data_IF_318644418198
#
_entry.id   IF_318644418198
#
_cell.length_a   1.000
_cell.length_b   1.000
_cell.length_c   1.000
_cell.angle_alpha   90.00
_cell.angle_beta   90.00
_cell.angle_gamma   90.00
#
_symmetry.space_group_name_H-M   'P 1'
#
loop_
_entity.id
_entity.type
_entity.pdbx_description
1 polymer ?
#
# COMPACT_ATOMS: atom_id res chain seq x y z
N UNK A 1 -6.18 22.28 6.17
CA UNK A 1 -4.91 22.83 5.65
C UNK A 1 -4.75 22.80 4.30
N UNK A 2 -4.65 23.48 3.27
CA UNK A 2 -4.48 24.07 2.31
C UNK A 2 -2.89 23.67 2.18
N UNK A 3 -2.57 22.40 1.08
CA UNK A 3 -1.61 21.82 0.58
C UNK A 3 -1.44 22.53 -0.94
N UNK A 4 -0.40 22.37 -1.31
CA UNK A 4 0.44 22.64 -2.73
C UNK A 4 1.07 21.84 -3.47
N UNK A 5 0.52 21.15 -4.52
CA UNK A 5 1.28 20.25 -5.12
C UNK A 5 2.16 20.77 -5.84
N UNK A 6 3.14 20.16 -5.98
CA UNK A 6 4.26 21.12 -6.92
C UNK A 6 4.94 20.33 -7.98
N UNK A 7 4.80 18.69 -7.60
CA UNK A 7 5.07 17.63 -8.78
C UNK A 7 4.22 15.87 -8.81
N UNK A 8 3.77 15.86 -9.59
CA UNK A 8 3.15 13.78 -8.97
C UNK A 8 4.04 13.41 -10.41
N UNK A 9 4.73 12.69 -10.14
CA UNK A 9 5.59 11.63 -10.98
C UNK A 9 5.88 10.30 -10.93
N UNK A 10 5.93 9.46 -11.76
CA UNK A 10 6.38 8.09 -11.64
C UNK A 10 7.93 7.94 -11.51
N UNK A 11 8.37 7.21 -10.70
CA UNK A 11 9.91 6.77 -9.64
C UNK A 11 9.67 5.30 -10.05
N UNK A 12 10.93 4.98 -11.36
CA UNK A 12 11.12 3.39 -11.34
C UNK A 12 11.74 3.01 -10.44
N UNK A 13 12.16 1.94 -10.32
CA UNK A 13 13.47 1.01 -9.67
C UNK A 13 14.51 1.20 -10.52
N UNK A 14 15.15 1.62 -9.72
CA UNK A 14 16.85 1.81 -9.92
C UNK A 14 17.97 0.68 -9.68
N UNK A 15 17.95 0.01 -10.81
CA UNK A 15 18.68 -1.16 -10.40
C UNK A 15 20.56 -0.26 -10.53
N UNK A 16 20.70 -0.48 -9.66
CA UNK A 16 22.31 -0.11 -9.74
C UNK A 16 23.46 -0.63 -10.39
N UNK A 17 23.30 -1.72 -11.17
CA UNK A 17 23.94 -2.61 -12.28
C UNK A 17 23.98 -2.11 -13.59
N UNK A 18 23.51 -1.26 -13.84
CA UNK A 18 22.63 -0.68 -14.54
C UNK A 18 22.30 -1.70 -16.10
N UNK A 19 21.27 -2.60 -15.37
CA UNK A 19 20.27 -3.81 -15.92
C UNK A 19 19.04 -2.31 -16.33
N UNK A 20 18.97 -1.72 -17.29
CA UNK A 20 17.61 -0.64 -17.58
C UNK A 20 16.80 -1.65 -17.45
N UNK A 21 15.76 -1.67 -16.54
CA UNK A 21 14.60 -2.43 -16.56
C UNK A 21 13.54 -2.25 -17.68
N UNK A 22 14.47 -1.58 -18.69
CA UNK A 22 14.11 -2.12 -20.40
C UNK A 22 14.10 -3.26 -21.07
N UNK A 23 13.92 -4.45 -19.84
CA UNK A 23 13.90 -6.09 -19.91
C UNK A 23 12.51 -5.70 -20.84
N UNK A 24 12.11 -6.00 -21.62
CA UNK A 24 11.15 -6.34 -22.02
C UNK A 24 10.24 -7.43 -21.80
N UNK A 25 9.74 -7.32 -20.44
CA UNK A 25 8.73 -8.22 -19.99
C UNK A 25 7.95 -8.23 -21.16
N UNK A 26 7.61 -9.75 -21.40
CA UNK A 26 6.18 -9.90 -22.90
C UNK A 26 5.14 -9.91 -21.34
N UNK A 27 3.80 -9.21 -22.19
CA UNK A 27 2.78 -8.47 -21.53
C UNK A 27 2.06 -10.27 -20.65
N UNK A 28 2.56 -11.02 -21.18
CA UNK A 28 2.41 -12.42 -20.25
C UNK A 28 3.12 -12.22 -19.20
N UNK A 29 4.02 -12.23 -18.68
CA UNK A 29 5.04 -11.95 -17.53
C UNK A 29 4.19 -11.77 -16.50
N UNK A 30 3.86 -12.38 -15.50
CA UNK A 30 3.04 -11.68 -14.36
C UNK A 30 3.57 -13.25 -12.67
N UNK A 31 3.56 -12.36 -11.78
CA UNK A 31 3.61 -13.31 -10.36
C UNK A 31 2.01 -13.54 -9.97
N UNK A 32 1.58 -15.13 -10.28
CA UNK A 32 0.76 -14.91 -9.60
C UNK A 32 0.11 -14.84 -7.92
N UNK A 33 -0.69 -13.96 -8.19
CA UNK A 33 -1.39 -13.79 -6.19
C UNK A 33 -1.35 -15.07 -5.56
N UNK A 34 -0.47 -15.24 -4.21
CA UNK A 34 -0.59 -16.42 -3.37
C UNK A 34 -2.02 -16.69 -3.10
N UNK A 35 -2.34 -17.26 -2.27
CA UNK A 35 -3.90 -17.81 -1.63
C UNK A 35 -3.92 -16.83 -0.58
N UNK A 36 -3.23 -16.35 0.46
CA UNK A 36 -3.57 -15.42 0.91
C UNK A 36 -3.56 -13.95 0.30
N UNK A 37 -2.79 -13.58 -0.70
CA UNK A 37 -3.19 -12.41 -0.93
C UNK A 37 -4.24 -12.24 -2.09
N UNK A 38 -5.06 -13.57 -2.15
CA UNK A 38 -6.54 -13.46 -3.01
C UNK A 38 -7.55 -12.73 -1.66
N UNK A 39 -7.51 -13.89 -0.88
CA UNK A 39 -8.60 -13.63 0.22
C UNK A 39 -8.27 -12.31 1.12
N UNK A 40 -6.99 -11.31 1.51
CA UNK A 40 -7.13 -10.02 1.53
C UNK A 40 -7.83 -9.09 0.91
N UNK A 41 -7.96 -8.67 1.47
CA UNK A 41 -8.87 -7.16 0.91
C UNK A 41 -8.17 -6.20 -0.25
N UNK A 42 -9.27 -6.19 -1.40
CA UNK A 42 -8.94 -5.92 -2.52
C UNK A 42 -9.28 -4.14 -2.30
N UNK A 43 -7.92 -3.04 -1.98
CA UNK A 43 -8.22 -1.91 -1.28
C UNK A 43 -7.38 -1.31 -1.31
N UNK A 44 -7.26 -0.09 -0.93
CA UNK A 44 -6.28 0.21 -0.45
C UNK A 44 -6.23 1.13 1.21
N UNK A 45 -5.22 0.57 1.10
CA UNK A 45 -4.37 0.89 2.53
C UNK A 45 -3.65 2.36 2.93
N UNK A 46 -3.90 3.34 3.69
CA UNK A 46 -3.75 4.92 4.15
C UNK A 46 -2.40 4.41 5.45
N UNK A 47 -1.48 5.68 5.74
CA UNK A 47 -0.47 5.53 6.52
C UNK A 47 0.06 7.16 6.64
N UNK A 48 -0.15 7.66 7.51
CA UNK A 48 1.15 9.19 7.58
C UNK A 48 1.62 9.05 8.87
N UNK A 49 2.74 9.68 8.27
CA UNK A 49 3.87 10.11 9.24
C UNK A 49 4.16 11.24 9.24
N UNK A 50 4.77 12.19 10.49
CA UNK A 50 5.16 13.04 10.29
C UNK A 50 6.64 13.36 11.43
N UNK A 51 7.23 14.40 10.64
CA UNK A 51 8.61 14.67 10.96
C UNK A 51 9.00 15.45 11.81
N UNK A 52 9.61 15.92 12.27
CA UNK A 52 10.22 17.46 12.78
C UNK A 52 11.68 17.54 11.90
N UNK A 53 11.43 18.85 11.74
CA UNK A 53 12.83 19.25 11.04
C UNK A 53 14.22 19.11 11.96
N UNK A 54 15.38 18.92 11.07
CA UNK A 54 15.25 19.25 9.43
C UNK A 54 15.06 17.60 9.11
N UNK A 55 14.12 17.94 7.62
CA UNK A 55 13.74 17.22 6.83
C UNK A 55 14.61 16.72 5.34
N UNK A 56 14.89 15.57 5.42
CA UNK A 56 15.85 15.58 3.64
C UNK A 56 15.01 16.24 2.75
N UNK A 57 15.90 16.78 1.97
CA UNK A 57 15.32 17.25 0.81
C UNK A 57 14.40 16.58 0.13
N UNK A 58 13.08 16.39 -1.00
CA UNK A 58 12.51 15.78 -1.33
C UNK A 58 13.39 15.10 -2.69
N UNK A 59 14.05 15.37 -3.53
CA UNK A 59 14.82 14.89 -4.30
C UNK A 59 15.76 13.91 -3.59
N UNK A 60 16.04 13.76 -2.46
CA UNK A 60 17.13 12.62 -1.71
C UNK A 60 15.89 11.17 -1.23
N UNK A 61 14.66 11.98 -1.08
CA UNK A 61 13.73 10.87 -1.23
C UNK A 61 13.14 10.07 -1.97
N UNK A 62 13.22 10.83 -2.92
CA UNK A 62 12.52 10.37 -4.69
C UNK A 62 14.03 9.36 -5.02
N UNK A 63 15.01 9.85 -4.98
CA UNK A 63 16.32 8.92 -5.25
C UNK A 63 16.35 7.34 -4.70
N UNK A 64 15.33 7.79 -2.84
CA UNK A 64 16.21 6.78 -2.39
C UNK A 64 14.76 5.62 -2.64
N UNK A 65 13.57 6.66 -3.05
CA UNK A 65 12.40 5.27 -3.30
C UNK A 65 12.79 4.88 -4.60
N UNK A 66 13.37 5.16 -5.46
CA UNK A 66 13.77 4.43 -6.71
C UNK A 66 14.82 3.00 -6.25
N UNK A 67 15.89 3.38 -5.29
CA UNK A 67 16.65 2.64 -4.50
C UNK A 67 15.82 1.42 -4.23
N UNK A 68 14.85 1.71 -3.41
CA UNK A 68 13.73 0.63 -2.40
C UNK A 68 13.14 0.17 -3.57
N UNK A 69 13.04 0.90 -4.54
CA UNK A 69 11.87 -0.14 -5.39
C UNK A 69 12.77 -1.21 -6.19
N UNK A 70 13.79 -0.91 -6.72
CA UNK A 70 14.58 -1.91 -6.87
C UNK A 70 14.62 -3.62 -5.91
N UNK A 71 14.98 -3.44 -4.58
CA UNK A 71 14.71 -4.60 -3.75
C UNK A 71 13.33 -4.73 -3.68
N UNK A 72 12.31 -3.51 -3.64
CA UNK A 72 10.68 -4.30 -3.73
C UNK A 72 9.86 -4.08 -4.78
N UNK A 73 10.19 -4.97 -5.45
CA UNK A 73 9.72 -4.67 -7.55
C UNK A 73 8.11 -4.46 -7.55
N UNK A 74 7.60 -4.90 -6.70
CA UNK A 74 6.00 -5.56 -6.79
C UNK A 74 5.50 -4.39 -6.11
N UNK A 75 5.74 -3.18 -5.84
CA UNK A 75 5.46 -1.62 -5.49
C UNK A 75 5.30 -0.88 -7.04
N UNK A 76 5.97 -1.34 -7.35
CA UNK A 76 6.26 -0.54 -8.62
C UNK A 76 6.03 -1.15 -9.88
N UNK A 77 5.06 -2.41 -9.76
CA UNK A 77 3.75 -3.29 -10.72
C UNK A 77 2.68 -2.44 -10.65
N UNK A 78 2.02 -3.82 -11.42
CA UNK A 78 0.57 -3.56 -11.82
C UNK A 78 -0.24 -4.29 -11.46
N UNK A 79 -1.37 -4.44 -10.81
CA UNK A 79 -2.32 -5.43 -10.68
C UNK A 79 -2.91 -5.95 -12.46
N UNK A 80 -3.07 -6.94 -12.52
CA UNK A 80 -3.50 -8.09 -14.10
C UNK A 80 -3.88 -8.90 -13.52
N UNK A 81 -4.01 -9.88 -14.60
CA UNK A 81 -4.32 -11.20 -14.61
C UNK A 81 -3.22 -12.03 -15.52
N UNK A 82 -3.51 -13.19 -14.91
CA UNK A 82 -2.73 -14.30 -15.62
C UNK A 82 -3.55 -14.78 -16.82
N UNK A 83 -3.03 -15.44 -17.32
CA UNK A 83 -3.12 -16.69 -19.47
C UNK A 83 -4.47 -17.03 -18.61
N UNK A 84 -5.02 -17.73 -17.33
CA UNK A 84 -6.17 -18.25 -17.00
C UNK A 84 -7.13 -17.46 -16.20
N UNK A 85 -7.08 -15.83 -16.46
CA UNK A 85 -7.82 -14.88 -15.87
C UNK A 85 -8.17 -14.44 -14.47
N UNK A 86 -6.62 -15.31 -13.87
CA UNK A 86 -7.06 -15.02 -12.18
C UNK A 86 -5.70 -13.37 -11.76
N UNK A 87 -6.46 -12.88 -11.17
CA UNK A 87 -5.58 -11.70 -10.64
C UNK A 87 -4.38 -12.26 -9.78
N UNK A 88 -3.02 -11.61 -10.86
CA UNK A 88 -1.98 -11.42 -10.27
C UNK A 88 -0.70 -10.00 -10.49
N UNK A 89 0.28 -10.35 -10.23
CA UNK A 89 1.11 -9.17 -10.33
C UNK A 89 1.97 -8.59 -11.79
N UNK A 90 1.83 -7.64 -12.60
CA UNK A 90 2.51 -8.10 -13.75
C UNK A 90 3.59 -7.72 -13.59
N UNK A 91 4.76 -7.85 -14.63
CA UNK A 91 6.63 -7.74 -14.01
C UNK A 91 6.72 -6.39 -14.93
N UNK A 92 6.16 -5.56 -14.94
CA UNK A 92 5.94 -4.46 -15.70
C UNK A 92 6.68 -3.32 -15.65
N UNK A 93 7.92 -3.36 -14.05
CA UNK A 93 7.76 -2.00 -13.11
C UNK A 93 7.56 -0.90 -13.78
N UNK A 94 6.29 -0.20 -14.24
CA UNK A 94 5.66 0.71 -14.38
C UNK A 94 6.09 1.85 -13.49
N UNK A 95 6.61 1.48 -11.95
CA UNK A 95 6.86 2.62 -11.78
C UNK A 95 5.57 2.58 -10.34
N UNK A 96 6.12 3.53 -9.21
CA UNK A 96 5.27 3.71 -7.86
C UNK A 96 5.13 5.44 -7.92
N UNK A 97 4.07 6.04 -7.25
CA UNK A 97 3.60 7.59 -8.11
C UNK A 97 4.24 8.39 -6.70
N UNK A 98 5.10 9.12 -7.20
CA UNK A 98 5.43 10.08 -5.92
C UNK A 98 5.11 11.88 -6.24
N UNK A 99 4.91 12.24 -5.16
CA UNK A 99 4.19 13.58 -5.37
C UNK A 99 4.68 14.47 -4.51
N UNK A 100 5.29 15.84 -5.14
CA UNK A 100 6.06 16.48 -3.96
C UNK A 100 5.60 17.56 -3.73
N UNK A 101 4.83 18.21 -2.34
CA UNK A 101 3.99 19.48 -1.79
C UNK A 101 4.71 20.12 -1.07
N UNK A 102 3.74 20.95 -1.20
CA UNK A 102 4.13 22.21 0.42
C UNK A 102 2.56 22.13 1.01
N UNK A 103 3.09 22.63 2.36
CA UNK A 103 2.22 23.28 3.03
C UNK A 103 2.35 24.37 3.66
N UNK A 104 1.59 25.41 3.82
CA UNK A 104 1.86 26.80 3.95
C UNK A 104 1.54 27.34 5.39
N UNK A 105 1.72 25.64 6.58
CA UNK A 105 1.05 26.07 8.16
C UNK A 105 2.49 25.27 8.58
N UNK A 106 2.17 25.36 9.88
CA UNK A 106 3.17 25.02 10.87
C UNK A 106 2.77 23.58 11.44
N UNK A 107 3.74 22.31 11.67
CA UNK A 107 3.73 21.11 12.48
C UNK A 107 3.22 21.21 14.01
N UNK A 108 3.56 22.16 14.38
CA UNK A 108 3.17 22.11 16.08
C UNK A 108 2.20 22.65 16.32
N UNK A 109 0.78 22.93 15.50
CA UNK A 109 -0.65 22.51 15.88
C UNK A 109 -1.20 21.17 14.91
N UNK A 110 -0.12 20.58 14.64
CA UNK A 110 -0.55 19.31 14.39
C UNK A 110 -0.65 17.87 14.87
N UNK A 111 -0.11 17.99 15.57
CA UNK A 111 -0.31 16.92 16.52
C UNK A 111 -2.15 16.56 16.07
N UNK A 112 -2.98 17.49 16.15
CA UNK A 112 -4.05 17.84 15.74
C UNK A 112 -4.03 16.97 13.85
N UNK A 113 -3.28 17.36 13.25
CA UNK A 113 -3.45 16.55 12.16
C UNK A 113 -3.91 15.63 11.93
N UNK A 114 -3.63 14.64 13.15
CA UNK A 114 -4.13 13.09 13.25
C UNK A 114 -5.41 13.55 13.43
N UNK A 115 -6.12 13.49 14.32
CA UNK A 115 -7.54 14.19 15.11
C UNK A 115 -8.74 13.99 14.43
N UNK A 116 -8.30 14.45 13.00
CA UNK A 116 -9.46 14.52 12.20
C UNK A 116 -9.65 13.61 10.80
N UNK A 117 -10.22 12.89 10.59
CA UNK A 117 -9.75 11.65 9.49
C UNK A 117 -9.66 12.96 7.96
N UNK A 118 -10.73 14.04 7.84
CA UNK A 118 -10.63 14.52 6.59
C UNK A 118 -8.97 15.73 6.67
N UNK A 119 -8.24 15.92 7.41
CA UNK A 119 -6.96 16.63 7.41
C UNK A 119 -6.19 15.46 6.99
N UNK A 120 -6.29 14.26 7.65
CA UNK A 120 -5.41 13.16 7.21
C UNK A 120 -5.19 12.74 5.70
N UNK A 121 -6.72 12.66 4.89
CA UNK A 121 -6.90 12.23 3.88
C UNK A 121 -6.14 13.48 2.68
N UNK A 122 -6.22 14.71 3.02
CA UNK A 122 -5.03 16.07 2.03
C UNK A 122 -3.76 15.42 1.82
N UNK A 123 -3.29 14.56 3.15
CA UNK A 123 -1.70 14.53 3.38
C UNK A 123 -1.44 13.23 2.35
N UNK A 124 -2.54 12.19 2.38
CA UNK A 124 -2.88 11.09 1.54
C UNK A 124 -2.21 11.39 0.31
N UNK A 125 -1.97 10.32 -0.92
CA UNK A 125 -2.28 10.88 -2.43
C UNK A 125 -4.05 10.02 -2.53
N UNK A 126 -4.50 10.29 -3.18
CA UNK A 126 -5.60 9.87 -3.56
C UNK A 126 -5.52 8.68 -4.65
N UNK A 127 -6.07 7.78 -4.52
CA UNK A 127 -6.20 6.07 -5.37
C UNK A 127 -7.30 5.95 -6.38
N UNK A 128 -7.95 7.17 -6.52
CA UNK A 128 -9.15 7.40 -7.52
C UNK A 128 -8.77 7.21 -9.24
N UNK A 129 -8.92 6.35 -9.55
CA UNK A 129 -8.43 5.70 -10.91
C UNK A 129 -6.78 5.28 -10.99
N UNK A 130 -6.16 5.46 -9.63
CA UNK A 130 -4.74 5.03 -9.56
C UNK A 130 -4.48 3.35 -10.45
N UNK A 131 -3.96 3.46 -11.45
CA UNK A 131 -3.37 1.92 -11.40
C UNK A 131 -2.17 1.72 -10.48
N UNK A 132 -1.73 2.68 -10.11
CA UNK A 132 0.33 2.55 -9.12
C UNK A 132 -0.33 1.62 -7.79
N UNK A 133 0.38 0.48 -7.40
CA UNK A 133 0.29 -0.40 -5.91
C UNK A 133 0.48 0.46 -5.62
N UNK A 134 1.96 1.61 -5.21
CA UNK A 134 2.02 2.66 -4.38
C UNK A 134 1.87 3.90 -4.48
N UNK A 135 1.43 4.50 -3.93
CA UNK A 135 1.70 5.91 -4.02
C UNK A 135 1.96 7.01 -3.24
N UNK A 136 2.85 7.84 -2.60
CA UNK A 136 3.63 8.40 -1.73
C UNK A 136 3.35 10.26 -2.21
N UNK A 137 3.05 10.68 -1.00
CA UNK A 137 3.50 12.27 -1.17
C UNK A 137 4.29 12.80 -0.18
N UNK A 138 5.42 13.17 -0.12
CA UNK A 138 6.01 14.46 0.80
C UNK A 138 5.57 15.67 1.26
N UNK A 139 4.90 16.06 1.86
CA UNK A 139 4.45 17.05 2.28
C UNK A 139 5.71 18.34 3.11
N UNK A 140 6.12 18.88 2.76
CA UNK A 140 7.17 19.84 3.35
C UNK A 140 6.74 20.79 4.18
N UNK A 141 6.36 21.30 5.07
CA UNK A 141 5.67 22.74 5.81
C UNK A 141 6.74 23.59 6.24
N UNK A 142 6.20 24.59 6.28
CA UNK A 142 6.89 25.94 6.22
C UNK A 142 7.74 26.14 7.62
N UNK A 143 7.60 25.49 8.69
CA UNK A 143 8.28 25.18 9.33
C UNK A 143 9.71 24.37 9.12
N UNK A 144 9.94 24.01 8.52
CA UNK A 144 10.89 22.18 7.55
C UNK A 144 10.57 20.99 8.50
N UNK A 145 9.10 20.96 8.98
CA UNK A 145 8.67 19.52 9.21
C UNK A 145 8.13 19.11 7.85
N UNK A 146 8.45 17.63 7.88
CA UNK A 146 7.80 16.61 6.57
C UNK A 146 6.53 15.73 7.58
N UNK A 147 5.35 15.66 6.36
CA UNK A 147 4.64 14.61 6.50
C UNK A 147 4.58 13.50 5.19
N UNK A 148 5.06 12.35 5.30
CA UNK A 148 4.94 11.06 4.36
C UNK A 148 3.32 10.65 4.43
N UNK A 149 2.38 10.98 3.45
CA UNK A 149 1.72 10.13 3.22
C UNK A 149 1.34 8.82 2.29
N UNK A 150 0.90 8.05 2.61
CA UNK A 150 1.31 6.44 1.91
C UNK A 150 -0.28 6.14 1.56
N UNK A 151 -0.22 5.62 0.06
CA UNK A 151 -1.63 4.91 -0.35
C UNK A 151 -1.01 3.78 -0.86
N UNK A 152 -1.56 2.49 -0.58
CA UNK A 152 -1.05 1.01 -0.40
C UNK A 152 -1.76 0.11 -0.49
N UNK A 153 -1.64 -0.42 -1.85
CA UNK A 153 -2.68 -1.61 -2.52
C UNK A 153 -2.56 -2.79 -1.47
N UNK A 154 -3.43 -3.60 -0.65
CA UNK A 154 -3.62 -4.31 0.34
C UNK A 154 -3.20 -5.67 -0.36
N UNK A 155 -3.25 -6.06 -1.70
CA UNK A 155 -2.96 -7.24 -2.41
C UNK A 155 -1.75 -7.39 -2.37
N UNK A 156 -0.57 -6.75 -2.49
CA UNK A 156 0.60 -6.65 -2.91
C UNK A 156 1.24 -7.06 -1.05
N UNK A 157 0.84 -6.96 -0.05
CA UNK A 157 1.15 -6.91 1.00
C UNK A 157 0.64 -6.86 2.18
N UNK A 158 0.78 -7.56 3.35
CA UNK A 158 0.42 -7.56 5.15
C UNK A 158 0.28 -5.80 5.49
N UNK A 159 0.01 -5.65 6.53
CA UNK A 159 0.50 -4.31 7.45
C UNK A 159 2.20 -4.36 7.89
N UNK A 160 2.71 -5.53 8.14
CA UNK A 160 3.83 -6.05 8.31
C UNK A 160 5.12 -5.55 7.18
N UNK A 161 4.15 -6.62 6.27
CA UNK A 161 5.02 -6.39 4.52
C UNK A 161 4.68 -4.46 4.49
N UNK A 162 4.00 -4.39 4.22
CA UNK A 162 3.72 -2.60 4.17
C UNK A 162 4.90 -1.55 4.76
N UNK A 163 4.74 -2.29 5.92
CA UNK A 163 5.81 -1.38 7.80
C UNK A 163 7.52 -1.83 6.90
N UNK A 164 7.87 -2.90 6.58
CA UNK A 164 8.82 -3.45 5.99
C UNK A 164 9.62 -2.21 5.01
N UNK A 165 8.52 -2.44 4.07
CA UNK A 165 8.83 -1.64 2.78
C UNK A 165 9.23 -0.05 3.11
N UNK A 166 8.61 0.83 4.22
CA UNK A 166 8.01 1.71 4.66
C UNK A 166 10.00 2.27 5.53
N UNK A 167 10.29 0.86 5.89
CA UNK A 167 11.35 0.98 6.93
C UNK A 167 12.57 1.05 6.16
N UNK A 168 12.22 -0.13 4.69
CA UNK A 168 13.45 -0.10 3.80
C UNK A 168 13.55 1.41 3.23
N UNK A 169 12.97 1.91 2.78
CA UNK A 169 12.68 3.46 2.81
C UNK A 169 13.41 4.62 3.20
N UNK A 170 13.17 4.26 4.58
CA UNK A 170 13.98 4.95 5.37
C UNK A 170 15.25 4.79 5.35
N UNK A 171 15.78 3.41 5.41
CA UNK A 171 17.20 2.98 5.11
C UNK A 171 17.90 3.25 4.11
N UNK A 172 17.44 2.76 2.74
CA UNK A 172 17.76 3.61 1.80
C UNK A 172 18.13 5.23 1.62
N UNK A 173 16.86 5.72 2.44
CA UNK A 173 17.33 7.44 2.09
C UNK A 173 18.41 7.64 3.37
N UNK A 174 18.43 7.44 4.23
CA UNK A 174 20.33 7.23 4.75
C UNK A 174 21.38 6.39 4.49
N UNK A 175 21.38 6.05 3.61
CA UNK A 175 21.88 5.18 2.83
C UNK A 175 22.64 4.02 3.89
N UNK A 176 22.02 3.20 4.55
CA UNK A 176 22.33 1.99 5.17
C UNK A 176 21.86 1.33 4.55
N UNK A 177 22.16 -0.12 4.26
CA UNK A 177 22.07 -1.27 3.76
C UNK A 177 20.23 -1.74 3.93
N UNK A 178 19.62 -2.11 3.17
CA UNK A 178 17.98 -2.76 3.44
C UNK A 178 18.48 -3.87 4.21
N UNK A 179 17.46 -3.52 5.18
CA UNK A 179 17.76 -5.11 6.30
C UNK A 179 16.05 -4.97 7.00
N UNK A 180 15.27 -6.48 7.16
CA UNK A 180 15.91 -7.41 6.18
C UNK A 180 15.97 -7.48 4.75
N UNK A 181 16.53 -8.03 4.59
CA UNK A 181 16.48 -8.72 2.96
C UNK A 181 15.10 -9.31 1.96
N UNK A 182 14.30 -8.20 1.36
CA UNK A 182 13.28 -8.99 1.49
C UNK A 182 13.25 -10.44 0.21
N UNK A 183 11.71 -11.24 0.45
CA UNK A 183 11.76 -12.41 -0.26
C UNK A 183 11.03 -12.36 -1.25
N UNK A 184 10.79 -12.29 -2.36
CA UNK A 184 9.59 -12.35 -3.46
C UNK A 184 8.77 -13.43 -3.53
N UNK A 185 9.77 -14.38 -3.31
CA UNK A 185 8.77 -15.96 -3.83
C UNK A 185 7.93 -16.43 -3.05
N UNK A 186 6.73 -15.60 -2.58
CA UNK A 186 5.78 -16.08 -1.78
C UNK A 186 4.85 -17.47 -2.42
N UNK A 187 4.87 -17.58 -3.82
CA UNK A 187 3.94 -17.94 -4.17
C UNK A 187 4.48 -19.62 -3.72
N UNK A 188 5.62 -19.75 -3.86
CA UNK A 188 6.71 -21.20 -4.25
C UNK A 188 6.14 -22.15 -2.40
N UNK A 189 5.76 -20.68 -1.30
CA UNK A 189 5.86 -20.89 0.00
C UNK A 189 5.04 -21.19 0.36
N UNK A 190 3.55 -21.05 -0.34
CA UNK A 190 2.29 -21.84 -0.18
C UNK A 190 1.50 -22.60 -1.11
N UNK A 191 2.47 -23.63 -1.72
CA UNK A 191 2.36 -24.68 -2.48
C UNK A 191 1.01 -25.59 -1.94
N UNK A 192 -0.40 -26.33 -2.01
CA UNK A 192 -0.94 -27.12 -2.25
C UNK A 192 0.06 -28.17 -1.58
N UNK A 193 -0.39 -29.14 -0.77
CA UNK A 193 0.09 -30.67 -0.22
C UNK A 193 0.71 -31.29 -1.55
N UNK A 194 1.40 -32.27 -1.81
CA UNK A 194 2.09 -32.36 -2.76
C UNK A 194 0.97 -34.02 -3.34
N UNK A 195 1.15 -34.02 -4.69
CA UNK A 195 0.58 -34.72 -5.30
C UNK A 195 -0.03 -36.61 -4.45
N UNK A 196 1.42 -37.14 -3.76
CA UNK A 196 1.52 -37.91 -2.75
C UNK A 196 1.03 -38.05 -1.70
N UNK A 197 0.46 -36.46 -1.38
CA UNK A 197 -0.56 -36.62 0.24
C UNK A 197 -1.45 -35.32 -0.11
N UNK A 198 -3.24 -36.17 -0.37
CA UNK A 198 -4.15 -35.62 -0.88
C UNK A 198 -4.04 -34.69 0.23
N UNK A 199 -4.64 -33.32 -0.40
CA UNK A 199 -5.56 -32.11 0.55
C UNK A 199 -6.34 -32.43 1.73
N UNK A 200 -6.25 -32.57 3.04
CA UNK A 200 -6.42 -32.87 3.99
C UNK A 200 -7.09 -31.37 4.72
N UNK A 201 -8.62 -30.81 4.27
CA UNK A 201 -9.19 -29.71 4.64
C UNK A 201 -9.54 -30.38 6.05
N UNK A 202 -9.26 -29.72 6.97
CA UNK A 202 -9.79 -29.93 8.59
C UNK A 202 -10.58 -28.94 8.96
N UNK A 203 -10.83 -28.21 8.37
CA UNK A 203 -11.84 -26.90 8.87
C UNK A 203 -12.96 -26.83 7.83
N UNK A 204 -13.85 -26.07 8.63
CA UNK A 204 -14.87 -25.44 7.57
C UNK A 204 -14.71 -24.04 6.99
N UNK A 205 -14.52 -23.50 5.96
CA UNK A 205 -14.02 -22.57 5.28
C UNK A 205 -15.01 -21.53 4.74
N UNK A 206 -16.04 -22.30 4.45
CA UNK A 206 -17.20 -21.77 3.59
C UNK A 206 -17.77 -21.02 5.14
N UNK A 207 -18.40 -19.73 4.47
CA UNK A 207 -18.19 -18.95 5.59
C UNK A 207 -17.92 -18.33 6.47
N UNK A 208 -16.64 -18.73 6.50
CA UNK A 208 -15.11 -17.92 6.98
C UNK A 208 -14.47 -16.85 6.05
N UNK A 209 -13.50 -17.59 5.56
CA UNK A 209 -12.60 -16.83 4.33
C UNK A 209 -13.34 -16.67 2.91
N UNK A 210 -14.48 -17.94 2.76
CA UNK A 210 -15.11 -18.18 1.31
C UNK A 210 -16.59 -18.03 1.58
N UNK A 211 -17.34 -16.68 0.59
CA UNK A 211 -18.35 -16.39 0.44
C UNK A 211 -19.06 -16.86 -0.72
N UNK A 212 -20.28 -17.79 -1.06
CA UNK A 212 -20.71 -17.66 -2.26
C UNK A 212 -20.91 -16.16 -3.38
N UNK A 213 -20.48 -16.43 -4.11
CA UNK A 213 -21.14 -15.07 -5.25
C UNK A 213 -22.25 -15.08 -4.93
N UNK A 214 -22.83 -13.62 -4.95
CA UNK A 214 -24.04 -13.42 -4.72
C UNK A 214 -24.71 -13.58 -6.09
N UNK A 215 -25.75 -14.33 -6.21
CA UNK A 215 -26.90 -14.32 -7.76
C UNK A 215 -27.16 -12.91 -8.01
N UNK A 216 -26.33 -12.36 -9.50
CA UNK A 216 -26.79 -11.53 -10.04
C UNK A 216 -26.91 -11.52 -11.34
N UNK A 217 -28.17 -11.89 -12.03
CA UNK A 217 -27.71 -12.28 -13.51
C UNK A 217 -26.32 -11.78 -14.60
N UNK A 218 -26.46 -12.77 -15.41
CA UNK A 218 -25.21 -12.85 -16.82
C UNK A 218 -25.38 -11.35 -17.46
N UNK A 219 -24.02 -10.65 -17.26
CA UNK A 219 -23.39 -9.94 -18.22
C UNK A 219 -22.17 -9.13 -18.55
N UNK A 220 -21.68 -9.40 -19.83
CA UNK A 220 -20.69 -9.48 -20.43
C UNK A 220 -19.99 -7.59 -19.73
N UNK A 221 -18.59 -7.57 -19.35
CA UNK A 221 -17.66 -6.75 -19.00
C UNK A 221 -18.01 -5.26 -18.76
N UNK A 222 -17.10 -4.89 -17.54
CA UNK A 222 -16.85 -3.65 -16.98
C UNK A 222 -16.81 -3.73 -15.87
N UNK A 223 -15.96 -2.99 -14.89
CA UNK A 223 -16.08 -2.97 -13.38
C UNK A 223 -17.07 -2.24 -13.01
N UNK A 224 -17.64 -2.55 -11.83
CA UNK A 224 -18.83 -2.89 -11.03
C UNK A 224 -18.71 -3.36 -9.78
N UNK A 225 -18.36 -2.37 -8.93
CA UNK A 225 -18.46 -2.64 -7.07
C UNK A 225 -20.13 -2.54 -7.34
N UNK A 226 -20.09 -4.12 -6.70
CA UNK A 226 -21.52 -4.92 -5.76
C UNK A 226 -21.73 -3.95 -4.52
N UNK A 227 -22.08 -3.10 -4.74
CA UNK A 227 -22.38 -2.20 -3.40
C UNK A 227 -23.08 -2.38 -2.94
N UNK A 228 -23.02 -3.10 -1.75
CA UNK A 228 -23.97 -4.06 -0.61
C UNK A 228 -23.41 -3.07 0.46
N UNK A 229 -22.54 -1.87 0.04
CA UNK A 229 -22.46 -0.72 1.28
C UNK A 229 -22.83 0.68 0.18
N UNK A 230 -24.08 0.83 0.01
CA UNK A 230 -24.48 2.17 -0.45
C UNK A 230 -25.32 2.80 1.16
N UNK A 231 -23.98 3.48 1.64
CA UNK A 231 -24.57 4.63 2.59
C UNK A 231 -26.05 4.96 2.04
N UNK A 232 -26.94 5.07 2.43
CA UNK A 232 -28.40 5.77 2.74
C UNK A 232 -28.27 6.82 3.32
N UNK A 233 -28.47 7.40 2.42
CA UNK A 233 -28.90 9.45 2.38
C UNK A 233 -29.29 9.30 4.12
N UNK A 234 -29.63 8.44 4.65
CA UNK A 234 -31.27 8.30 6.22
C UNK A 234 -30.17 7.41 6.68
N UNK A 235 -28.74 6.92 6.56
CA UNK A 235 -27.85 6.56 7.76
C UNK A 235 -27.16 7.57 8.61
N UNK A 236 -27.08 6.46 9.56
CA UNK A 236 -26.23 7.67 10.80
C UNK A 236 -24.95 8.06 10.49
N UNK A 237 -24.56 9.21 10.29
CA UNK A 237 -23.09 9.32 10.50
C UNK A 237 -21.88 8.79 10.85
N UNK A 238 -21.34 8.07 10.32
CA UNK A 238 -19.92 7.60 10.83
C UNK A 238 -18.73 7.81 11.51
N UNK A 239 -18.84 8.27 12.49
CA UNK A 239 -17.82 8.81 13.26
C UNK A 239 -16.57 8.01 13.90
N UNK A 240 -15.49 8.44 13.52
CA UNK A 240 -14.39 8.04 14.06
C UNK A 240 -13.67 8.45 15.40
N UNK A 241 -13.97 7.77 16.19
CA UNK A 241 -13.28 7.86 17.45
C UNK A 241 -11.56 7.44 18.31
N UNK A 242 -11.22 8.22 18.42
CA UNK A 242 -9.81 8.29 19.07
C UNK A 242 -10.19 7.64 20.56
N UNK A 243 -9.99 6.09 20.78
CA UNK A 243 -10.08 5.77 21.91
C UNK A 243 -8.51 5.78 22.91
N UNK A 244 -8.19 5.84 23.84
CA UNK A 244 -7.12 6.39 24.46
C UNK A 244 -7.03 5.18 25.69
N UNK A 245 -6.06 3.62 25.49
CA UNK A 245 -5.98 3.24 26.32
C UNK A 245 -4.57 3.30 27.51
N UNK A 246 -4.87 3.83 28.94
CA UNK A 246 -3.84 4.50 29.09
C UNK A 246 -2.91 2.72 30.08
N UNK A 247 -1.87 3.10 30.24
CA UNK A 247 -0.59 2.09 31.05
C UNK A 247 -1.53 1.76 32.19
N UNK A 248 -1.85 2.38 33.09
CA UNK A 248 -2.76 2.14 34.51
C UNK A 248 -3.54 1.26 34.04
N UNK A 249 -4.46 2.01 33.07
CA UNK A 249 -6.40 0.97 32.50
C UNK A 249 -5.94 -0.55 32.26
N UNK A 250 -4.45 -0.42 31.02
CA UNK A 250 -3.90 -1.62 30.16
C UNK A 250 -3.92 -2.68 31.79
N UNK A 251 -2.64 -2.24 32.30
CA UNK A 251 -2.11 -3.23 33.85
C UNK A 251 -3.65 -3.45 34.61
N UNK A 252 -4.71 -2.70 34.86
CA UNK A 252 -6.30 -3.31 35.55
C UNK A 252 -6.79 -4.63 34.75
N UNK A 253 -6.92 -3.86 33.70
CA UNK A 253 -7.57 -4.76 32.60
C UNK A 253 -6.77 -6.17 32.53
N UNK A 254 -5.43 -6.28 32.46
CA UNK A 254 -4.39 -7.49 32.88
C UNK A 254 -4.62 -8.71 33.71
N UNK A 255 -4.64 -8.06 34.69
CA UNK A 255 -5.25 -8.54 35.98
C UNK A 255 -6.23 -9.30 36.80
#
# INVERSE_FOLDING_TARGET
>A
MEITVHSSKIVKPDYRDGSNGDAVFASADVVPLSVFDKVNYDEFVFYIYAFHPPAPPTAVLEAALAETLAEYREWARRLGVDAGGNPAIMLNDAGARFIDATADSEVAGSVTLLTTATNVMSACPSCDGADELLLVQATLFRCGSLALGFTMHHKVADGPGMWNFMVAWGQATRGVAIDPVPMHDGTSLFAPRRHDDPPQIRFEHRGAEFKPRGGGGGGRGGGGSGNDNVVRADDDEVAVHRVHFTREWIAELKS
#
